data_IF_208726581157
#
_entry.id   IF_208726581157
#
_cell.length_a   1.000
_cell.length_b   1.000
_cell.length_c   1.000
_cell.angle_alpha   90.00
_cell.angle_beta   90.00
_cell.angle_gamma   90.00
#
_symmetry.space_group_name_H-M   'P 1'
#
loop_
_entity.id
_entity.type
_entity.pdbx_description
1 polymer ?
#
# COMPACT_ATOMS: atom_id res chain seq x y z
N UNK A 1 23.73 -8.51 7.39
CA UNK A 1 21.75 -7.99 7.56
C UNK A 1 21.14 -7.56 8.32
N UNK A 2 20.30 -6.65 8.12
CA UNK A 2 20.51 -5.80 9.04
C UNK A 2 18.63 -6.23 9.41
N UNK A 3 19.04 -7.46 10.45
CA UNK A 3 17.38 -7.96 11.07
C UNK A 3 16.51 -6.25 11.36
N UNK A 4 15.56 -6.03 10.57
CA UNK A 4 14.33 -4.85 11.02
C UNK A 4 13.23 -5.82 11.70
N UNK A 5 13.31 -5.59 13.24
CA UNK A 5 12.70 -6.35 13.67
C UNK A 5 11.69 -5.52 14.10
N UNK A 6 10.51 -5.63 13.19
CA UNK A 6 9.22 -5.09 12.71
C UNK A 6 8.44 -5.95 13.78
N UNK A 7 8.18 -4.76 14.96
CA UNK A 7 7.22 -5.62 15.81
C UNK A 7 5.83 -5.46 15.40
N UNK A 8 4.73 -6.22 15.66
CA UNK A 8 3.61 -6.38 15.53
C UNK A 8 3.08 -6.19 16.61
N UNK A 9 2.01 -4.76 16.73
CA UNK A 9 0.80 -5.21 17.97
C UNK A 9 -0.24 -5.78 17.24
N UNK A 10 -0.36 -7.07 17.97
CA UNK A 10 -1.82 -7.47 17.67
C UNK A 10 -3.37 -7.59 17.90
N UNK A 11 -3.29 -6.48 19.21
CA UNK A 11 -4.12 -5.42 19.65
C UNK A 11 -4.87 -4.80 18.47
N UNK A 12 -4.01 -4.38 17.50
CA UNK A 12 -4.19 -2.93 16.33
C UNK A 12 -4.74 -3.95 15.28
N UNK A 13 -4.81 -5.16 15.21
CA UNK A 13 -5.10 -5.83 13.90
C UNK A 13 -6.61 -6.22 14.00
N UNK A 14 -7.44 -5.94 12.75
CA UNK A 14 -8.82 -6.24 12.41
C UNK A 14 -9.14 -7.61 13.15
N UNK A 15 -10.12 -7.44 13.42
CA UNK A 15 -10.89 -9.38 13.75
C UNK A 15 -10.61 -10.06 12.47
N UNK A 16 -11.07 -9.10 11.51
CA UNK A 16 -10.56 -10.46 10.35
C UNK A 16 -9.42 -10.45 9.91
N UNK A 17 -8.31 -9.95 9.82
CA UNK A 17 -7.00 -10.34 9.82
C UNK A 17 -6.32 -10.78 10.72
N UNK A 18 -6.98 -11.02 12.24
CA UNK A 18 -6.50 -11.99 13.20
C UNK A 18 -7.05 -13.32 12.42
N UNK A 19 -8.27 -13.16 12.07
CA UNK A 19 -9.17 -14.83 11.54
C UNK A 19 -8.31 -14.95 10.45
N UNK A 20 -8.26 -13.97 9.48
CA UNK A 20 -7.53 -14.78 8.37
C UNK A 20 -5.63 -15.31 8.90
N UNK A 21 -5.04 -14.83 9.32
CA UNK A 21 -3.85 -15.59 10.08
C UNK A 21 -4.10 -16.72 10.40
N UNK A 22 -5.45 -16.73 11.56
CA UNK A 22 -5.25 -18.12 11.93
C UNK A 22 -5.84 -18.71 10.56
N UNK A 23 -6.53 -18.90 9.94
CA UNK A 23 -7.05 -19.42 8.67
C UNK A 23 -5.36 -19.90 7.82
N UNK A 24 -4.76 -19.16 7.92
CA UNK A 24 -3.69 -19.39 6.90
C UNK A 24 -2.24 -20.20 7.55
N UNK A 25 -2.46 -20.65 8.74
CA UNK A 25 -2.16 -21.77 9.22
C UNK A 25 -2.71 -22.80 8.71
N UNK A 26 -4.13 -23.06 8.97
CA UNK A 26 -5.10 -24.24 8.80
C UNK A 26 -4.55 -23.92 6.96
N UNK A 27 -4.58 -23.35 6.38
CA UNK A 27 -4.06 -23.55 4.70
C UNK A 27 -3.00 -24.32 4.47
N UNK A 28 -2.18 -23.86 5.38
CA UNK A 28 -0.36 -24.66 5.81
C UNK A 28 -0.50 -25.46 5.96
N UNK A 29 -1.19 -25.82 6.70
CA UNK A 29 -0.66 -27.44 7.64
C UNK A 29 -2.03 -28.48 7.91
N UNK A 30 -3.06 -27.58 7.52
CA UNK A 30 -4.43 -28.08 7.56
C UNK A 30 -4.91 -28.50 9.36
N UNK A 31 -6.70 -28.26 9.36
CA UNK A 31 -7.09 -28.05 10.22
C UNK A 31 -6.73 -29.05 11.29
N UNK A 32 -6.07 -30.09 11.48
CA UNK A 32 -5.93 -31.19 12.35
C UNK A 32 -4.98 -30.71 12.93
N UNK A 33 -3.70 -30.10 12.17
CA UNK A 33 -2.03 -29.80 12.70
C UNK A 33 -2.04 -28.65 12.68
N UNK A 34 -2.43 -27.75 12.72
CA UNK A 34 -2.92 -26.33 13.10
C UNK A 34 -3.58 -26.17 14.43
N UNK A 35 -4.79 -26.83 14.94
CA UNK A 35 -4.93 -27.35 15.89
C UNK A 35 -4.50 -27.64 17.41
N UNK A 36 -3.08 -29.20 16.96
CA UNK A 36 -2.12 -29.06 17.68
C UNK A 36 -1.09 -28.09 17.95
N UNK A 37 -0.86 -27.31 16.81
CA UNK A 37 0.30 -26.39 16.85
C UNK A 37 -0.21 -24.96 17.52
N UNK A 38 -1.73 -25.00 17.52
CA UNK A 38 -2.01 -23.52 18.30
C UNK A 38 -2.31 -23.95 19.16
N UNK A 39 -2.34 -25.07 19.83
CA UNK A 39 -2.51 -25.39 21.32
C UNK A 39 -4.03 -25.44 21.59
N UNK A 40 -4.98 -25.47 20.72
CA UNK A 40 -6.67 -25.16 20.91
C UNK A 40 -7.65 -26.69 20.14
N UNK A 41 -8.44 -26.85 19.99
CA UNK A 41 -9.29 -27.78 19.15
C UNK A 41 -9.60 -27.56 18.43
N UNK A 42 -10.25 -28.46 17.52
CA UNK A 42 -10.46 -28.50 15.92
C UNK A 42 -11.59 -27.46 15.91
N UNK A 43 -12.68 -27.10 16.40
CA UNK A 43 -14.05 -26.52 16.45
C UNK A 43 -13.41 -25.04 16.66
N UNK A 44 -12.47 -25.12 17.57
CA UNK A 44 -12.51 -23.85 18.02
C UNK A 44 -11.45 -23.08 17.22
N UNK A 45 -10.49 -23.64 16.12
CA UNK A 45 -9.79 -23.11 15.36
C UNK A 45 -10.83 -22.53 13.89
N UNK A 46 -11.60 -24.06 14.17
CA UNK A 46 -12.69 -23.52 12.70
C UNK A 46 -13.54 -22.36 13.10
N UNK A 47 -14.15 -21.90 14.25
CA UNK A 47 -14.88 -21.13 14.41
C UNK A 47 -14.36 -19.42 14.39
N UNK A 48 -13.07 -19.63 14.56
CA UNK A 48 -12.28 -18.34 14.46
C UNK A 48 -12.18 -18.37 12.91
N UNK A 49 -11.42 -19.31 12.16
CA UNK A 49 -11.28 -19.39 10.96
C UNK A 49 -12.66 -18.35 9.90
N UNK A 50 -13.63 -18.53 10.40
CA UNK A 50 -14.55 -18.33 9.40
C UNK A 50 -14.85 -16.95 10.12
N UNK A 51 -14.50 -16.55 11.14
CA UNK A 51 -14.93 -15.11 11.98
C UNK A 51 -15.70 -15.13 12.97
N UNK A 52 -16.76 -16.57 13.18
CA UNK A 52 -17.76 -16.90 14.36
C UNK A 52 -17.28 -16.65 15.61
N UNK A 53 -16.31 -16.40 15.70
CA UNK A 53 -14.97 -15.77 17.16
C UNK A 53 -14.32 -15.22 17.15
N UNK A 54 -13.67 -14.07 17.79
CA UNK A 54 -12.83 -13.37 18.07
C UNK A 54 -11.39 -14.55 18.29
N UNK A 55 -10.07 -14.40 17.35
CA UNK A 55 -8.79 -14.94 18.05
C UNK A 55 -8.47 -13.68 19.20
N UNK A 56 -8.17 -14.79 20.18
CA UNK A 56 -7.08 -13.91 20.86
C UNK A 56 -5.87 -13.55 20.91
N UNK A 57 -5.49 -12.87 21.24
CA UNK A 57 -3.80 -11.75 20.64
C UNK A 57 -2.43 -12.84 20.68
N UNK A 58 -2.99 -13.71 22.07
CA UNK A 58 -2.13 -14.72 21.99
C UNK A 58 -1.80 -16.01 21.01
N UNK A 59 -3.20 -16.00 20.62
CA UNK A 59 -3.11 -17.15 19.07
C UNK A 59 -2.60 -16.33 18.16
N UNK A 60 -2.66 -15.57 17.74
CA UNK A 60 -2.58 -14.56 16.86
C UNK A 60 -1.10 -14.45 16.42
N UNK A 61 -0.48 -14.53 17.53
CA UNK A 61 0.95 -14.25 17.59
C UNK A 61 1.57 -15.60 17.49
N UNK A 62 1.26 -16.57 18.12
CA UNK A 62 1.23 -18.17 17.63
C UNK A 62 1.06 -18.30 15.70
N UNK A 63 0.21 -17.97 15.46
CA UNK A 63 -0.33 -17.83 14.22
C UNK A 63 1.21 -17.51 13.21
N UNK A 64 1.43 -16.23 13.77
CA UNK A 64 2.35 -14.95 12.88
C UNK A 64 3.87 -15.79 13.05
N UNK A 65 4.11 -16.72 14.10
CA UNK A 65 5.17 -17.53 14.56
C UNK A 65 5.33 -18.67 13.62
N UNK A 66 4.37 -19.66 13.40
CA UNK A 66 4.38 -20.59 12.16
C UNK A 66 4.56 -20.04 10.77
N UNK A 67 3.86 -18.94 10.74
CA UNK A 67 3.45 -18.42 8.96
C UNK A 67 5.23 -18.01 8.70
N UNK A 68 5.68 -17.27 9.49
CA UNK A 68 6.96 -16.28 9.57
C UNK A 68 6.35 -15.10 8.69
N UNK A 69 7.34 -14.06 8.53
CA UNK A 69 6.69 -12.88 8.24
C UNK A 69 6.47 -12.39 6.90
N UNK A 70 7.08 -13.18 6.08
CA UNK A 70 7.10 -13.28 4.59
C UNK A 70 5.47 -13.38 4.23
N UNK A 71 4.88 -14.74 4.80
CA UNK A 71 3.91 -15.00 4.70
C UNK A 71 2.70 -14.40 5.17
N UNK A 72 2.77 -13.67 6.38
CA UNK A 72 2.36 -13.13 6.97
C UNK A 72 2.04 -11.45 5.84
N UNK A 73 2.59 -11.29 5.57
CA UNK A 73 2.78 -10.19 4.71
C UNK A 73 2.13 -10.27 3.47
N UNK A 74 1.65 -11.41 2.96
CA UNK A 74 1.41 -12.18 1.82
C UNK A 74 -0.54 -12.46 2.43
N UNK A 75 -0.67 -12.63 3.40
CA UNK A 75 -1.99 -12.95 3.72
C UNK A 75 -2.83 -11.70 4.08
N UNK A 76 -2.26 -10.69 5.46
CA UNK A 76 -2.68 -9.54 5.42
C UNK A 76 -2.58 -8.61 4.51
N UNK A 77 -3.45 -7.34 4.50
CA UNK A 77 -3.08 -6.09 3.74
C UNK A 77 -2.04 -5.26 4.52
N UNK A 78 -1.43 -4.30 3.25
CA UNK A 78 -0.55 -3.63 3.67
C UNK A 78 -1.22 -2.82 4.83
N UNK A 79 -2.46 -1.87 4.18
CA UNK A 79 -2.75 -1.35 5.58
C UNK A 79 -2.81 -1.72 6.99
N UNK A 80 -3.11 -3.61 7.15
CA UNK A 80 -3.31 -3.94 8.56
C UNK A 80 -1.45 -4.04 9.17
N UNK A 81 -0.90 -3.94 7.93
CA UNK A 81 0.50 -4.24 8.62
C UNK A 81 1.00 -2.76 8.92
N UNK A 82 0.54 -2.10 8.25
CA UNK A 82 1.10 -0.88 9.25
C UNK A 82 0.34 -0.61 10.17
N UNK A 83 -0.47 -0.42 10.20
CA UNK A 83 -1.41 -0.09 11.49
C UNK A 83 -1.16 -0.84 12.79
N UNK A 84 -0.57 -2.14 12.19
CA UNK A 84 -0.28 -3.13 14.00
C UNK A 84 1.81 -2.75 13.66
N UNK A 85 2.47 -1.95 13.14
CA UNK A 85 3.56 -1.41 13.33
C UNK A 85 3.57 -0.22 13.76
N UNK A 86 2.64 0.35 13.85
CA UNK A 86 1.71 1.79 14.28
C UNK A 86 2.75 3.01 13.42
N UNK A 87 2.82 2.69 11.86
CA UNK A 87 3.16 3.66 11.04
C UNK A 87 1.38 4.13 10.75
N UNK A 88 0.59 3.89 10.61
CA UNK A 88 -0.52 4.56 10.35
C UNK A 88 -1.75 4.16 11.62
N UNK A 89 -2.39 4.97 11.75
CA UNK A 89 -3.63 4.80 12.76
C UNK A 89 -4.56 4.02 12.48
N UNK A 90 -5.78 4.58 13.24
CA UNK A 90 -6.59 3.55 13.20
C UNK A 90 -7.83 3.79 12.02
N UNK A 91 -7.29 5.39 11.46
CA UNK A 91 -8.36 5.39 9.97
C UNK A 91 -7.42 5.51 8.92
N UNK A 92 -5.86 5.17 9.27
CA UNK A 92 -4.91 5.23 8.03
C UNK A 92 -4.49 6.39 7.35
N UNK A 93 -4.37 7.46 8.39
CA UNK A 93 -3.76 8.48 8.77
C UNK A 93 -2.09 8.07 9.17
N UNK A 94 -0.94 8.39 8.46
CA UNK A 94 0.35 9.24 9.02
C UNK A 94 0.20 10.24 9.80
N UNK A 95 1.54 10.37 10.42
CA UNK A 95 1.64 11.71 10.85
C UNK A 95 2.48 12.01 10.07
N UNK A 96 1.84 13.17 9.92
CA UNK A 96 2.68 14.08 8.65
C UNK A 96 4.04 14.35 9.31
N UNK A 97 4.65 14.59 10.53
CA UNK A 97 5.74 15.29 10.51
C UNK A 97 6.60 14.02 10.79
N UNK A 98 6.49 12.39 11.16
CA UNK A 98 6.86 11.40 10.96
C UNK A 98 6.94 10.48 9.54
N UNK A 99 6.07 11.34 8.32
CA UNK A 99 6.01 10.76 6.78
C UNK A 99 7.05 11.79 6.27
N UNK A 100 7.21 13.01 6.95
CA UNK A 100 8.20 13.87 6.06
C UNK A 100 9.99 13.44 6.65
N UNK A 101 10.05 13.45 7.86
CA UNK A 101 10.95 12.72 8.09
C UNK A 101 11.62 11.30 7.66
N UNK A 102 10.60 10.40 6.83
CA UNK A 102 10.64 9.48 6.64
C UNK A 102 11.17 9.33 5.18
N UNK A 103 10.49 10.23 4.29
CA UNK A 103 10.77 10.94 3.42
C UNK A 103 12.06 11.28 3.41
N UNK A 104 12.82 12.64 4.41
CA UNK A 104 13.75 12.80 4.28
C UNK A 104 14.97 11.66 4.00
N UNK A 105 14.88 10.96 5.23
CA UNK A 105 15.95 9.70 5.04
C UNK A 105 16.17 9.14 4.24
N UNK A 106 14.89 8.48 3.70
CA UNK A 106 14.78 7.75 2.64
C UNK A 106 15.26 8.79 1.24
N UNK A 107 15.55 9.76 1.30
CA UNK A 107 16.24 10.89 -0.15
C UNK A 107 17.37 11.03 0.38
N UNK A 108 18.32 10.31 1.76
CA UNK A 108 19.61 10.16 1.64
C UNK A 108 20.04 8.94 0.94
N UNK A 109 19.05 7.90 0.83
CA UNK A 109 19.89 6.32 0.10
C UNK A 109 19.53 6.84 -1.40
N UNK A 110 20.37 5.91 -2.30
CA UNK A 110 20.09 6.88 -3.65
C UNK A 110 19.46 5.64 -4.48
N UNK A 111 18.78 4.45 -3.85
CA UNK A 111 18.02 3.64 -3.98
C UNK A 111 17.02 4.04 -4.01
N UNK A 112 16.35 4.39 -2.49
CA UNK A 112 14.95 4.49 -2.37
C UNK A 112 14.78 5.98 -3.05
N UNK A 113 15.46 6.91 -3.13
CA UNK A 113 15.39 7.91 -4.17
C UNK A 113 14.73 7.94 -4.95
N UNK A 114 15.70 6.71 -6.24
CA UNK A 114 15.42 6.55 -7.38
C UNK A 114 13.55 5.73 -6.93
N UNK A 115 13.43 5.13 -6.24
CA UNK A 115 12.64 4.47 -6.15
C UNK A 115 10.96 5.95 -6.37
N UNK A 116 11.81 6.21 -5.45
CA UNK A 116 10.54 7.82 -5.00
C UNK A 116 10.02 8.39 -6.44
N UNK A 117 11.78 8.75 -7.26
CA UNK A 117 11.12 9.51 -8.62
C UNK A 117 10.40 8.36 -9.32
N UNK A 118 10.62 7.08 -9.88
CA UNK A 118 9.94 6.32 -10.35
C UNK A 118 8.60 6.40 -10.21
N UNK A 119 8.57 6.26 -8.59
CA UNK A 119 7.09 6.19 -8.42
C UNK A 119 6.26 7.64 -8.97
N UNK A 120 6.57 8.03 -8.39
CA UNK A 120 6.28 10.14 -8.47
C UNK A 120 5.38 10.05 -10.10
N UNK A 121 6.25 9.78 -10.94
CA UNK A 121 6.84 9.89 -12.61
C UNK A 121 5.95 8.92 -13.05
N UNK A 122 5.51 7.87 -12.22
CA UNK A 122 4.47 6.60 -12.81
C UNK A 122 2.91 7.38 -12.23
N UNK A 123 2.94 7.89 -11.46
CA UNK A 123 1.75 8.01 -10.62
C UNK A 123 0.96 9.73 -10.85
N UNK A 124 2.37 10.51 -11.09
CA UNK A 124 1.65 11.97 -11.31
C UNK A 124 2.28 12.89 -12.16
N UNK A 125 2.65 12.20 -13.25
CA UNK A 125 3.50 12.65 -14.62
C UNK A 125 2.84 13.89 -14.61
N UNK A 126 1.55 14.23 -15.17
CA UNK A 126 0.40 15.62 -15.61
C UNK A 126 0.55 16.99 -14.54
N UNK A 127 0.66 16.21 -13.25
CA UNK A 127 0.80 17.13 -11.99
C UNK A 127 2.33 17.86 -11.80
N UNK A 128 3.14 16.48 -11.75
CA UNK A 128 4.37 16.77 -12.30
C UNK A 128 4.78 17.77 -13.63
N UNK A 129 4.32 17.87 -15.06
CA UNK A 129 4.74 18.82 -15.70
C UNK A 129 4.16 20.08 -15.44
N UNK A 130 2.47 19.95 -14.88
CA UNK A 130 2.58 21.42 -14.30
C UNK A 130 3.32 22.26 -13.70
N UNK A 131 3.51 21.36 -12.24
CA UNK A 131 4.41 22.09 -11.24
C UNK A 131 5.82 22.83 -12.03
N UNK A 132 6.48 21.77 -13.05
CA UNK A 132 7.67 22.57 -13.86
C UNK A 132 7.37 23.27 -14.77
N UNK A 133 6.23 23.40 -15.14
CA UNK A 133 5.69 24.29 -15.90
C UNK A 133 5.97 24.13 -17.87
N UNK A 134 6.20 22.74 -17.92
CA UNK A 134 6.17 22.38 -18.93
C UNK A 134 5.14 21.84 -19.94
N UNK A 135 3.67 22.29 -19.21
CA UNK A 135 2.39 22.69 -19.74
C UNK A 135 1.89 24.21 -19.69
N UNK A 136 2.23 24.77 -20.96
CA UNK A 136 2.23 26.15 -21.35
C UNK A 136 0.35 26.21 -20.16
N UNK A 137 0.61 26.68 -19.58
CA UNK A 137 -0.72 27.10 -18.60
C UNK A 137 -1.53 27.85 -19.54
N UNK A 138 -1.69 28.15 -21.18
CA UNK A 138 -2.79 28.42 -21.80
C UNK A 138 -2.31 28.59 -23.33
N UNK A 139 -2.83 27.91 -24.01
CA UNK A 139 -2.65 28.41 -25.71
C UNK A 139 -3.23 29.30 -26.19
N UNK A 140 -3.76 30.57 -25.75
CA UNK A 140 -4.79 31.34 -25.75
C UNK A 140 -4.58 31.47 -27.75
N UNK A 141 -5.70 30.71 -28.69
CA UNK A 141 -5.65 30.74 -29.71
C UNK A 141 -6.01 32.19 -30.17
N UNK A 142 -5.77 33.34 -30.61
CA UNK A 142 -6.22 34.59 -30.89
C UNK A 142 -5.66 34.39 -32.81
N UNK A 143 -7.40 35.45 -32.90
CA UNK A 143 -7.45 35.41 -34.33
C UNK A 143 -6.27 36.65 -34.56
N UNK A 144 -5.37 36.58 -35.39
CA UNK A 144 -4.53 37.11 -35.85
C UNK A 144 -5.00 37.09 -37.40
N UNK A 145 -4.11 38.73 -38.30
CA UNK A 145 -4.28 38.77 -40.15
C UNK A 145 -3.58 37.64 -40.19
N UNK A 146 -2.50 36.95 -39.78
CA UNK A 146 -1.79 35.92 -40.41
C UNK A 146 -2.32 34.85 -40.60
N UNK A 147 -3.77 34.47 -39.33
CA UNK A 147 -4.43 33.38 -39.91
C UNK A 147 -5.30 33.90 -40.85
N UNK A 148 -6.14 34.93 -40.85
CA UNK A 148 -6.65 35.31 -42.26
C UNK A 148 -6.08 35.18 -43.67
N UNK A 149 -4.54 34.93 -43.46
CA UNK A 149 -4.09 35.30 -44.49
C UNK A 149 -3.83 33.63 -44.85
N UNK A 150 -3.52 33.35 -44.04
CA UNK A 150 -3.83 31.40 -44.30
C UNK A 150 -4.74 30.65 -44.87
N UNK A 151 -6.08 31.32 -44.27
CA UNK A 151 -7.00 30.93 -44.88
C UNK A 151 -7.49 31.36 -46.62
N UNK A 152 -6.72 32.63 -46.49
CA UNK A 152 -7.15 33.18 -47.81
C UNK A 152 -5.95 32.55 -48.64
N UNK A 153 -5.05 32.08 -48.88
CA UNK A 153 -3.92 31.40 -49.50
C UNK A 153 -5.02 30.00 -49.83
N UNK A 154 -5.31 29.05 -48.32
CA UNK A 154 -5.52 28.07 -48.73
C UNK A 154 -6.87 27.71 -48.98
N UNK A 155 -7.76 28.54 -49.61
CA UNK A 155 -9.25 28.42 -50.15
C UNK A 155 -8.66 28.75 -51.40
N UNK A 156 -7.86 29.38 -52.12
CA UNK A 156 -7.58 29.71 -53.00
C UNK A 156 -7.50 28.20 -53.97
N UNK A 157 -6.66 27.22 -53.66
CA UNK A 157 -6.32 25.84 -54.02
C UNK A 157 -7.41 25.12 -54.28
N UNK A 158 -8.43 25.38 -53.93
CA UNK A 158 -9.61 24.52 -53.55
C UNK A 158 -10.91 25.19 -54.74
N UNK A 159 -10.37 25.53 -55.81
CA UNK A 159 -11.48 25.60 -57.17
C UNK A 159 -10.69 24.78 -58.69
#
# INVERSE_FOLDING_TARGET
MVVIIIEIDFSRLSDYAKARLVQGVVDRYGLAEASKLLGVSRSYVYKISRGDKRAPDLLVRKAVELLGFDNVKRIIKAEEMLKSCGIIDEHGSIDRVFAVELLALASRDEYFKRLMLDFVVANYREELKKILGVIPEKIELKWGEDFEEFLRERKKRRI
#
